data_IF_012664980109
#
_entry.id   IF_012664980109
#
_cell.length_a   1.000
_cell.length_b   1.000
_cell.length_c   1.000
_cell.angle_alpha   90.00
_cell.angle_beta   90.00
_cell.angle_gamma   90.00
#
_symmetry.space_group_name_H-M   'P 1'
#
loop_
_entity.id
_entity.type
_entity.pdbx_description
1 polymer ?
#
# COMPACT_ATOMS: atom_id res chain seq x y z
N UNK A 1 -13.01 -0.22 -2.48
CA UNK A 1 -12.27 0.28 -1.12
C UNK A 1 -10.93 -0.60 -1.58
N UNK A 2 -9.88 0.16 -2.01
CA UNK A 2 -9.04 -0.38 -3.12
C UNK A 2 -7.77 -0.77 -1.68
N UNK A 3 -7.31 -2.11 -2.20
CA UNK A 3 -5.81 -2.73 -1.83
C UNK A 3 -4.89 -1.92 -1.10
N UNK A 4 -5.04 -0.26 -1.74
CA UNK A 4 -3.52 0.04 -1.26
C UNK A 4 -4.00 1.47 -0.39
N UNK A 5 -5.27 1.24 0.16
CA UNK A 5 -5.77 1.92 1.04
C UNK A 5 -6.41 1.44 2.22
N UNK A 6 -6.38 -0.15 2.19
CA UNK A 6 -6.56 -0.79 2.70
C UNK A 6 -4.81 -1.19 3.87
N UNK A 7 -3.92 -1.17 2.56
CA UNK A 7 -2.42 -1.40 2.79
C UNK A 7 -1.85 -0.07 4.18
N UNK A 8 -2.32 1.27 3.40
CA UNK A 8 -2.40 2.16 4.38
C UNK A 8 -3.43 2.36 5.99
N UNK A 9 -4.40 1.36 5.78
CA UNK A 9 -4.75 0.83 7.25
C UNK A 9 -4.20 -0.09 7.80
N UNK A 10 -3.44 -1.10 6.82
CA UNK A 10 -2.68 -1.99 7.58
C UNK A 10 -1.17 -1.32 7.91
N UNK A 11 -1.29 -0.69 7.44
CA UNK A 11 0.20 0.37 8.27
C UNK A 11 0.06 0.61 9.65
N UNK A 12 -1.79 0.91 10.01
CA UNK A 12 -2.13 1.09 11.47
C UNK A 12 -1.87 -0.04 12.18
N UNK A 13 -2.64 -0.90 11.50
CA UNK A 13 -2.57 -2.54 12.51
C UNK A 13 -0.81 -3.18 12.67
N UNK A 14 -0.31 -2.69 12.00
CA UNK A 14 1.23 -3.29 12.00
C UNK A 14 2.46 -2.07 12.64
N UNK A 15 2.31 -0.94 13.12
CA UNK A 15 2.42 -0.04 14.19
C UNK A 15 2.14 -0.10 15.31
N UNK A 16 0.78 -0.74 15.65
CA UNK A 16 0.43 -0.86 17.05
C UNK A 16 0.98 -2.53 17.43
N UNK A 17 1.08 -3.44 16.35
CA UNK A 17 1.86 -4.57 16.98
C UNK A 17 3.01 -3.89 16.84
N UNK A 18 3.96 -3.62 17.34
CA UNK A 18 5.27 -3.86 17.86
C UNK A 18 5.91 -4.64 17.55
N UNK A 19 6.23 -4.93 16.18
CA UNK A 19 6.50 -5.94 15.37
C UNK A 19 8.04 -5.23 15.07
N UNK A 20 8.90 -5.75 15.79
CA UNK A 20 10.75 -6.15 15.00
C UNK A 20 10.45 -6.02 13.97
N UNK A 21 10.87 -4.93 13.02
CA UNK A 21 11.54 -5.74 11.47
C UNK A 21 12.71 -5.66 11.87
N UNK A 22 12.63 -7.22 10.96
CA UNK A 22 13.72 -8.38 11.18
C UNK A 22 14.28 -8.27 9.84
N UNK A 23 14.82 -6.83 9.65
CA UNK A 23 15.60 -6.82 8.45
C UNK A 23 16.97 -6.15 8.73
N UNK A 24 17.87 -6.82 8.89
CA UNK A 24 19.23 -7.26 9.16
C UNK A 24 19.94 -7.62 10.24
N UNK A 25 19.36 -8.88 10.49
CA UNK A 25 20.42 -9.54 11.99
C UNK A 25 20.01 -11.09 11.50
N UNK A 26 20.80 -11.96 10.98
CA UNK A 26 20.51 -13.30 11.05
C UNK A 26 20.68 -13.62 12.80
N UNK A 27 20.00 -13.62 13.73
CA UNK A 27 20.25 -13.97 15.16
C UNK A 27 21.07 -14.82 15.24
N UNK A 28 22.40 -14.43 16.22
CA UNK A 28 23.07 -15.04 17.42
C UNK A 28 21.67 -15.66 17.86
N UNK A 29 21.86 -16.96 19.05
CA UNK A 29 21.54 -17.27 19.97
C UNK A 29 21.18 -16.55 21.12
N UNK A 30 20.14 -16.43 21.92
CA UNK A 30 19.55 -15.65 23.22
C UNK A 30 20.90 -15.81 24.35
N UNK A 31 21.77 -14.54 24.14
CA UNK A 31 22.52 -14.09 25.24
C UNK A 31 21.64 -13.91 26.48
N UNK A 32 23.15 -14.87 27.71
CA UNK A 32 22.00 -14.56 28.93
C UNK A 32 22.20 -13.23 29.71
N UNK A 33 21.97 -13.19 30.70
CA UNK A 33 21.31 -12.13 31.10
C UNK A 33 22.60 -11.03 32.04
N UNK A 34 23.89 -11.91 32.11
CA UNK A 34 24.76 -11.24 32.30
C UNK A 34 25.59 -10.14 31.02
N UNK A 35 24.91 -10.41 29.52
CA UNK A 35 24.99 -9.16 29.01
C UNK A 35 24.58 -8.08 28.64
N UNK A 36 23.36 -7.65 29.39
CA UNK A 36 22.86 -6.34 29.98
C UNK A 36 23.17 -5.40 30.65
N UNK A 37 24.18 -6.11 32.04
CA UNK A 37 24.85 -5.33 32.59
C UNK A 37 25.87 -4.52 31.91
N UNK A 38 26.79 -5.26 30.75
CA UNK A 38 27.88 -4.50 30.62
C UNK A 38 27.62 -3.42 29.19
N UNK A 39 26.16 -3.50 28.74
CA UNK A 39 25.75 -2.63 28.00
C UNK A 39 25.54 -1.89 28.05
N UNK A 40 24.38 -1.41 29.22
CA UNK A 40 24.28 -0.25 30.52
C UNK A 40 25.54 0.96 30.37
N UNK A 41 25.93 0.19 30.86
CA UNK A 41 28.17 0.95 30.58
C UNK A 41 28.21 1.35 29.62
N UNK A 42 28.01 0.79 28.59
CA UNK A 42 28.55 1.35 26.90
C UNK A 42 27.97 2.13 26.15
N UNK A 43 26.67 2.43 26.60
CA UNK A 43 25.77 3.38 25.74
C UNK A 43 24.63 4.15 27.07
N UNK A 44 25.85 5.10 27.45
CA UNK A 44 25.49 6.01 28.21
C UNK A 44 24.84 7.53 27.73
N UNK A 45 26.21 7.82 26.89
CA UNK A 45 25.77 8.99 25.68
C UNK A 45 26.15 8.79 24.63
N UNK A 46 25.26 9.17 23.56
CA UNK A 46 25.33 9.93 22.03
C UNK A 46 26.66 10.13 21.78
N UNK A 47 27.28 9.52 20.56
CA UNK A 47 28.78 10.14 19.97
C UNK A 47 28.87 10.19 19.16
N UNK A 48 29.82 10.62 18.12
CA UNK A 48 30.38 10.97 17.05
C UNK A 48 30.16 9.89 15.86
N UNK A 49 30.45 9.01 16.53
CA UNK A 49 30.48 7.64 15.70
C UNK A 49 28.89 6.79 15.80
N UNK A 50 28.48 7.24 14.35
CA UNK A 50 27.43 6.03 14.50
C UNK A 50 26.90 4.92 14.26
N UNK A 51 27.90 3.88 14.07
CA UNK A 51 27.85 3.12 14.12
C UNK A 51 27.52 2.30 15.41
N UNK A 52 28.89 3.10 16.71
CA UNK A 52 28.69 2.68 17.92
C UNK A 52 27.18 3.30 18.57
N UNK A 53 26.51 4.03 17.80
CA UNK A 53 25.34 4.57 18.50
C UNK A 53 24.13 3.66 18.18
N UNK A 54 23.96 3.63 16.54
CA UNK A 54 23.39 2.44 16.02
C UNK A 54 22.98 1.15 17.15
N UNK A 55 24.39 0.67 17.49
CA UNK A 55 24.34 -0.28 18.29
C UNK A 55 24.02 -0.13 19.39
N UNK A 56 23.83 0.70 19.74
CA UNK A 56 23.29 1.08 21.31
C UNK A 56 21.57 1.29 21.16
N UNK A 57 21.22 1.94 20.20
CA UNK A 57 19.93 1.95 19.82
C UNK A 57 19.23 0.85 19.47
N UNK A 58 19.79 -0.41 18.47
CA UNK A 58 19.35 -1.61 18.99
C UNK A 58 19.23 -2.35 20.22
N UNK A 59 20.43 -2.22 20.74
CA UNK A 59 20.32 -2.74 22.30
C UNK A 59 19.44 -2.29 23.28
N UNK A 60 18.78 -0.80 23.27
CA UNK A 60 18.14 -0.28 23.90
C UNK A 60 16.80 -0.59 23.29
N UNK A 61 16.61 -0.79 22.31
CA UNK A 61 15.13 -1.78 21.81
C UNK A 61 14.87 -2.62 22.06
N UNK A 62 15.39 -4.27 22.09
CA UNK A 62 16.11 -5.36 22.67
C UNK A 62 15.39 -4.80 24.27
N UNK A 63 16.02 -4.01 24.81
CA UNK A 63 15.97 -4.22 25.96
C UNK A 63 14.67 -3.50 26.96
N UNK A 64 14.07 -2.49 25.82
CA UNK A 64 12.66 -1.75 26.06
C UNK A 64 11.95 -2.94 25.85
N UNK A 65 11.85 -4.44 24.68
CA UNK A 65 11.19 -5.15 24.57
C UNK A 65 11.03 -6.18 25.94
N UNK A 66 12.15 -6.62 25.95
CA UNK A 66 11.97 -7.50 27.55
C UNK A 66 11.47 -6.79 28.27
N UNK A 67 11.75 -5.37 29.15
CA UNK A 67 11.48 -4.50 30.06
C UNK A 67 9.34 -4.72 29.59
N UNK A 68 9.35 -4.34 28.71
CA UNK A 68 7.79 -4.47 28.11
C UNK A 68 7.01 -5.94 28.37
N UNK A 69 7.74 -6.92 27.94
CA UNK A 69 7.39 -8.36 28.19
C UNK A 69 7.33 -8.42 29.30
N UNK A 70 8.05 -8.18 30.27
CA UNK A 70 8.32 -8.20 31.89
C UNK A 70 7.06 -7.16 32.66
N UNK A 71 6.38 -6.89 31.35
CA UNK A 71 5.61 -5.86 32.80
C UNK A 71 6.09 -4.49 33.62
N UNK A 72 7.17 -4.62 33.26
CA UNK A 72 8.05 -2.90 33.55
C UNK A 72 8.22 -1.97 32.91
N UNK A 73 6.82 -1.02 32.82
CA UNK A 73 6.71 -0.57 31.50
C UNK A 73 7.45 0.73 31.91
N UNK A 74 7.90 1.33 33.12
CA UNK A 74 8.56 2.60 33.58
C UNK A 74 10.23 2.64 32.69
N UNK A 75 10.66 1.43 33.01
CA UNK A 75 11.94 1.17 32.41
C UNK A 75 11.73 0.55 30.93
N UNK A 76 10.79 -0.18 30.29
CA UNK A 76 10.43 -0.12 29.09
C UNK A 76 10.57 1.49 28.41
N UNK A 77 10.20 2.25 28.97
CA UNK A 77 9.67 4.06 28.54
C UNK A 77 11.29 4.48 28.28
N UNK A 78 11.98 4.42 29.48
CA UNK A 78 13.26 4.75 29.16
C UNK A 78 14.13 4.67 28.41
N UNK A 79 13.81 3.20 28.19
CA UNK A 79 15.06 2.15 27.29
C UNK A 79 14.41 2.98 25.64
N UNK A 80 13.04 3.06 25.72
CA UNK A 80 12.63 3.84 24.55
C UNK A 80 13.14 5.29 24.06
N UNK A 81 13.16 6.17 25.03
CA UNK A 81 13.28 7.81 25.03
C UNK A 81 14.72 8.09 25.08
N UNK A 82 15.86 6.64 25.65
CA UNK A 82 17.63 6.45 25.47
C UNK A 82 17.65 6.41 23.99
N UNK A 83 16.73 5.23 22.87
CA UNK A 83 16.97 5.01 21.88
C UNK A 83 17.10 6.36 20.72
N UNK A 84 15.74 7.09 21.28
CA UNK A 84 15.32 8.07 20.30
C UNK A 84 16.84 9.03 20.34
N UNK A 85 16.97 8.80 21.75
CA UNK A 85 18.63 10.32 21.48
C UNK A 85 19.93 9.30 21.03
N UNK A 86 20.18 7.94 21.08
CA UNK A 86 20.76 7.43 20.32
C UNK A 86 20.74 7.24 18.69
N UNK A 87 19.27 7.43 18.63
CA UNK A 87 19.16 7.36 16.57
C UNK A 87 17.86 8.30 16.51
N UNK A 88 18.36 9.65 16.85
CA UNK A 88 16.93 10.34 16.44
C UNK A 88 16.26 10.32 15.02
N UNK A 89 17.18 9.61 13.72
CA UNK A 89 16.31 9.93 12.79
C UNK A 89 15.39 8.83 12.53
N UNK A 90 15.35 7.59 13.76
CA UNK A 90 14.64 6.48 13.61
C UNK A 90 13.65 6.72 14.47
N UNK A 91 12.76 7.06 13.93
CA UNK A 91 11.35 7.50 14.46
C UNK A 91 10.66 6.33 14.91
N UNK A 92 11.09 5.25 14.85
CA UNK A 92 10.86 4.02 15.61
C UNK A 92 10.34 4.06 16.96
N UNK A 93 11.30 4.59 17.69
CA UNK A 93 11.62 4.85 19.22
C UNK A 93 10.60 5.79 19.76
N UNK A 94 10.67 7.26 19.13
CA UNK A 94 9.65 8.24 19.33
C UNK A 94 7.72 7.65 19.39
N UNK A 95 7.89 6.48 18.17
CA UNK A 95 6.05 6.34 18.03
C UNK A 95 6.23 5.29 19.39
N UNK A 96 7.26 4.47 19.45
CA UNK A 96 7.01 2.94 20.62
C UNK A 96 6.80 3.83 21.73
N UNK A 97 7.22 4.62 22.19
CA UNK A 97 7.69 5.43 23.21
C UNK A 97 5.93 5.70 23.27
N UNK A 98 5.30 6.83 22.56
CA UNK A 98 4.44 7.48 22.80
C UNK A 98 3.23 6.59 22.97
N UNK A 99 3.09 5.71 21.99
CA UNK A 99 2.46 4.31 21.94
C UNK A 99 1.69 3.72 23.16
N UNK A 100 3.19 3.23 23.58
CA UNK A 100 2.81 2.37 25.21
C UNK A 100 2.78 3.58 26.03
N UNK A 101 3.00 4.97 26.01
CA UNK A 101 2.71 5.64 26.73
C UNK A 101 0.94 6.20 27.06
N UNK A 102 0.65 5.81 25.89
CA UNK A 102 -0.94 6.02 25.69
C UNK A 102 -1.40 4.66 26.20
N UNK A 103 -1.08 3.47 25.58
CA UNK A 103 -1.62 2.88 26.39
C UNK A 103 -1.83 2.45 27.92
N UNK A 104 -0.32 2.83 28.43
CA UNK A 104 -0.36 2.67 30.04
C UNK A 104 -1.89 3.85 30.70
N UNK A 105 -2.33 4.84 30.27
CA UNK A 105 -3.05 5.90 30.26
C UNK A 105 -4.51 5.55 29.98
N UNK A 106 -4.40 3.89 29.15
CA UNK A 106 -6.21 3.90 28.68
C UNK A 106 -6.12 4.73 27.21
N UNK A 107 -5.31 5.61 27.09
CA UNK A 107 -5.52 6.62 25.73
C UNK A 107 -5.47 6.25 24.32
N UNK A 108 -5.14 4.79 24.20
CA UNK A 108 -4.67 4.61 23.31
C UNK A 108 -5.81 4.30 21.97
N UNK A 109 -6.33 5.16 21.29
CA UNK A 109 -7.64 5.27 20.79
C UNK A 109 -7.56 6.87 19.81
N UNK A 110 -8.03 6.90 18.41
CA UNK A 110 -8.44 7.63 17.50
C UNK A 110 -8.31 9.22 17.96
N UNK A 111 -9.26 9.22 19.13
CA UNK A 111 -9.33 10.27 19.94
C UNK A 111 -8.60 11.08 21.13
N UNK A 112 -7.93 9.80 21.35
CA UNK A 112 -6.68 10.02 22.85
C UNK A 112 -5.14 10.60 21.78
N UNK A 113 -4.93 10.31 20.83
CA UNK A 113 -4.21 10.28 20.01
C UNK A 113 -4.13 11.46 19.27
N UNK A 114 -5.15 12.31 18.83
CA UNK A 114 -5.58 13.56 18.85
C UNK A 114 -5.34 14.42 19.79
N UNK A 115 -5.81 14.18 20.72
CA UNK A 115 -6.02 14.75 22.24
C UNK A 115 -4.53 15.16 22.60
N UNK A 116 -3.17 14.18 22.77
CA UNK A 116 -2.37 14.14 23.31
C UNK A 116 -1.50 15.09 21.64
N UNK A 117 -1.53 15.00 20.25
CA UNK A 117 -0.77 15.36 19.48
C UNK A 117 -0.95 17.01 19.40
N UNK A 118 -2.20 17.49 19.91
CA UNK A 118 -2.59 18.65 20.32
C UNK A 118 -1.93 19.13 21.39
N UNK A 119 -2.22 18.46 22.59
CA UNK A 119 -1.67 19.03 23.45
C UNK A 119 0.15 18.85 23.97
N UNK A 120 0.62 17.99 23.11
CA UNK A 120 2.40 18.24 22.87
C UNK A 120 2.85 18.02 21.45
N UNK A 121 2.49 19.56 20.71
CA UNK A 121 3.08 19.92 19.23
C UNK A 121 4.78 19.30 18.61
N UNK A 122 5.22 19.45 19.84
CA UNK A 122 6.44 18.89 19.81
C UNK A 122 7.21 17.70 19.58
N UNK A 123 6.28 16.54 20.20
CA UNK A 123 6.69 15.07 19.75
C UNK A 123 6.36 14.61 18.48
N UNK A 124 7.53 13.53 18.31
CA UNK A 124 7.48 13.59 16.90
C UNK A 124 6.60 12.14 16.59
N UNK A 125 6.75 11.24 18.26
CA UNK A 125 6.03 10.06 18.07
C UNK A 125 4.45 10.11 18.04
N UNK A 126 4.07 11.26 18.72
CA UNK A 126 2.71 11.24 18.50
C UNK A 126 2.04 12.20 17.40
N UNK A 127 3.14 13.31 16.61
CA UNK A 127 2.83 14.04 15.48
C UNK A 127 2.65 12.64 14.05
N UNK A 128 3.69 11.79 14.50
CA UNK A 128 3.58 10.27 13.57
C UNK A 128 2.46 9.60 13.10
N UNK A 129 1.90 9.27 14.74
CA UNK A 129 1.04 8.65 14.73
C UNK A 129 -0.48 9.43 14.67
N UNK A 130 -0.58 10.76 14.49
CA UNK A 130 -1.44 11.45 14.33
C UNK A 130 -1.93 11.59 12.52
N UNK A 131 -0.18 12.01 11.81
CA UNK A 131 -0.77 11.94 10.84
C UNK A 131 -1.14 11.02 9.92
N UNK A 132 -0.78 9.11 10.48
CA UNK A 132 -0.95 8.05 10.01
C UNK A 132 -2.59 8.02 10.16
N UNK A 133 -3.38 8.45 11.48
CA UNK A 133 -4.57 8.39 11.59
C UNK A 133 -5.10 9.27 10.68
N UNK A 134 -4.62 10.66 10.51
CA UNK A 134 -5.22 11.53 9.45
C UNK A 134 -5.02 10.93 8.29
N UNK A 135 -4.44 10.37 7.55
CA UNK A 135 -4.37 9.66 6.55
C UNK A 135 -5.62 9.23 6.35
N UNK A 136 -5.69 7.78 7.46
CA UNK A 136 -6.57 6.71 7.21
C UNK A 136 -8.28 7.64 7.25
N UNK A 137 -8.14 8.95 7.80
CA UNK A 137 -9.45 9.57 7.78
C UNK A 137 -9.67 10.55 6.58
N UNK A 138 -8.23 10.17 5.71
CA UNK A 138 -8.05 10.62 4.45
C UNK A 138 -7.75 13.00 4.93
N UNK A 139 -7.78 13.14 5.95
CA UNK A 139 -7.12 14.53 6.23
C UNK A 139 -5.60 14.42 6.04
N UNK A 140 -5.28 14.62 4.71
CA UNK A 140 -4.09 15.12 3.97
C UNK A 140 -3.46 16.16 4.58
N UNK A 141 -4.32 17.17 4.50
CA UNK A 141 -3.64 18.68 5.24
C UNK A 141 -3.23 18.68 6.54
N UNK A 142 -3.84 17.75 7.60
CA UNK A 142 -3.57 17.10 9.06
C UNK A 142 -2.50 16.59 8.87
N UNK A 143 -2.16 15.47 8.17
CA UNK A 143 -1.13 14.66 8.10
C UNK A 143 0.12 15.16 7.09
N UNK A 144 0.22 15.75 6.40
CA UNK A 144 1.55 16.64 6.07
C UNK A 144 1.83 17.77 6.77
N UNK A 145 0.74 18.21 7.43
CA UNK A 145 1.24 19.25 8.71
C UNK A 145 2.20 18.62 9.46
N UNK A 146 1.81 17.89 9.86
CA UNK A 146 2.66 17.01 10.78
C UNK A 146 3.64 16.45 10.82
N UNK A 147 3.66 15.85 9.43
CA UNK A 147 4.71 15.12 9.13
C UNK A 147 6.11 16.15 8.62
N UNK A 148 5.89 17.16 7.62
CA UNK A 148 6.45 18.37 7.78
C UNK A 148 7.18 19.06 9.07
N UNK A 149 6.47 19.27 10.01
CA UNK A 149 6.77 19.50 11.25
C UNK A 149 7.99 18.57 11.92
N UNK A 150 7.72 17.21 11.76
CA UNK A 150 9.12 15.58 12.17
C UNK A 150 10.18 16.22 10.95
N UNK A 151 9.84 16.71 9.86
CA UNK A 151 10.72 16.53 9.03
C UNK A 151 12.02 18.18 9.09
N UNK A 152 11.40 19.48 9.74
CA UNK A 152 11.53 20.33 9.93
C UNK A 152 12.67 20.20 11.19
N UNK A 153 12.73 19.15 11.98
CA UNK A 153 13.60 18.89 12.94
C UNK A 153 14.71 18.08 12.47
N UNK A 154 14.20 16.56 11.91
CA UNK A 154 14.63 15.24 11.85
C UNK A 154 14.86 15.39 10.46
N UNK A 155 15.47 15.98 9.15
CA UNK A 155 15.39 15.69 8.26
C UNK A 155 15.81 14.34 6.88
N UNK A 156 16.52 13.91 8.15
CA UNK A 156 17.20 12.30 7.57
C UNK A 156 16.09 11.36 8.18
N UNK A 157 15.22 11.49 8.50
CA UNK A 157 14.22 10.43 9.31
C UNK A 157 13.57 9.81 7.92
N UNK A 158 13.79 8.85 7.70
CA UNK A 158 13.17 8.43 6.63
C UNK A 158 11.45 7.60 6.33
N UNK A 159 11.18 7.71 7.69
CA UNK A 159 10.12 7.05 7.82
C UNK A 159 9.19 8.11 7.86
N UNK A 160 9.52 9.35 8.29
CA UNK A 160 8.90 10.49 8.15
C UNK A 160 8.76 10.92 6.23
N UNK A 161 9.91 10.78 5.76
CA UNK A 161 9.83 11.39 3.95
C UNK A 161 8.76 9.85 3.26
N UNK A 162 8.57 8.57 4.14
CA UNK A 162 7.57 7.82 3.70
C UNK A 162 6.30 7.84 3.80
N UNK A 163 6.02 8.41 4.94
CA UNK A 163 4.81 8.64 5.24
C UNK A 163 3.94 10.13 4.70
N UNK A 164 5.00 10.78 4.06
CA UNK A 164 4.92 12.32 3.41
C UNK A 164 4.94 11.47 1.96
N UNK A 165 5.08 10.59 1.29
CA UNK A 165 5.29 10.21 0.10
C UNK A 165 3.56 8.97 0.51
N UNK A 166 3.39 8.16 1.01
CA UNK A 166 2.05 7.78 1.28
C UNK A 166 1.19 8.52 1.09
N UNK A 167 0.71 9.98 1.98
CA UNK A 167 0.09 11.02 2.61
C UNK A 167 0.01 11.65 0.53
N UNK A 168 0.68 11.46 -0.36
CA UNK A 168 0.76 12.39 -1.54
C UNK A 168 0.18 11.02 -2.39
N UNK A 169 0.64 9.95 -2.63
CA UNK A 169 0.17 8.70 -3.04
C UNK A 169 -1.36 8.59 -2.82
N UNK A 170 -1.46 8.75 -1.54
CA UNK A 170 -3.27 8.71 -1.32
C UNK A 170 -4.10 9.57 -1.73
N UNK A 171 -3.48 11.01 -1.62
CA UNK A 171 -4.26 12.49 -2.21
C UNK A 171 -3.72 12.63 -3.76
N UNK A 172 -3.65 11.55 -4.55
CA UNK A 172 -2.78 11.19 -5.97
C UNK A 172 -1.80 12.28 -6.66
N UNK A 173 -1.26 12.76 -5.60
CA UNK A 173 0.37 14.14 -6.12
C UNK A 173 1.48 13.06 -6.22
N UNK A 174 1.59 12.31 -7.50
CA UNK A 174 2.93 11.08 -7.84
C UNK A 174 4.09 11.88 -7.91
N UNK A 175 3.66 13.52 -8.14
CA UNK A 175 5.19 14.19 -8.45
C UNK A 175 5.72 14.50 -7.02
N UNK A 176 5.14 15.02 -5.92
CA UNK A 176 5.43 15.36 -4.61
C UNK A 176 5.84 14.30 -3.96
N UNK A 177 5.31 12.92 -3.74
CA UNK A 177 5.52 11.66 -3.63
C UNK A 177 6.91 10.82 -4.06
N UNK A 178 6.92 11.22 -5.23
CA UNK A 178 8.32 10.76 -5.96
C UNK A 178 9.74 11.11 -5.03
N UNK A 179 9.52 12.38 -5.25
CA UNK A 179 10.69 13.21 -4.69
C UNK A 179 10.77 12.70 -3.06
N UNK A 180 9.94 12.39 -2.58
CA UNK A 180 10.00 11.73 -1.26
C UNK A 180 10.71 10.44 -1.36
N UNK A 181 10.37 9.72 -2.19
CA UNK A 181 10.23 7.90 -2.31
C UNK A 181 12.20 8.13 -2.70
N UNK A 182 12.49 8.95 -3.45
CA UNK A 182 14.27 9.09 -4.23
C UNK A 182 15.04 9.49 -3.02
N UNK A 183 14.01 10.66 -1.82
CA UNK A 183 14.76 10.90 -0.18
C UNK A 183 14.88 9.98 0.26
N UNK A 184 13.80 8.43 0.81
CA UNK A 184 13.98 7.53 1.38
C UNK A 184 14.99 6.23 1.25
N UNK A 185 14.74 6.03 -0.44
CA UNK A 185 15.71 5.14 -1.13
C UNK A 185 17.40 5.65 -1.24
N UNK A 186 17.41 6.93 -0.79
CA UNK A 186 19.03 6.99 -0.86
C UNK A 186 19.02 6.78 0.75
N UNK A 187 18.28 7.51 1.75
CA UNK A 187 18.39 6.71 3.27
C UNK A 187 18.30 5.64 3.41
N UNK A 188 17.96 4.73 2.82
CA UNK A 188 17.64 3.69 2.79
C UNK A 188 17.34 2.91 1.79
N UNK A 189 18.22 2.15 0.95
CA UNK A 189 17.85 1.60 -0.03
C UNK A 189 16.96 0.26 -0.47
N UNK A 190 17.35 -0.33 1.01
CA UNK A 190 15.99 -1.41 1.21
C UNK A 190 15.38 -1.34 1.70
N UNK A 191 13.77 -0.17 1.98
CA UNK A 191 12.94 0.04 2.42
C UNK A 191 11.98 -0.50 1.31
N UNK A 192 11.24 -1.54 2.13
CA UNK A 192 9.89 -2.54 1.48
C UNK A 192 8.82 -1.76 0.86
N UNK A 193 8.86 -0.55 1.83
CA UNK A 193 7.65 0.53 1.45
C UNK A 193 8.02 1.04 0.55
N UNK A 194 9.03 2.08 0.31
CA UNK A 194 9.27 2.72 -0.62
C UNK A 194 9.92 2.09 -1.67
N UNK A 195 9.82 0.93 -2.01
CA UNK A 195 9.96 0.50 -3.10
C UNK A 195 8.41 0.12 -3.86
N UNK A 196 7.52 -0.34 -3.15
CA UNK A 196 5.98 -0.79 -3.60
C UNK A 196 5.35 0.74 -3.60
N UNK A 197 5.20 1.65 -3.14
CA UNK A 197 5.68 2.80 -3.57
C UNK A 197 6.45 3.33 -5.32
N UNK A 198 7.78 3.09 -5.36
CA UNK A 198 8.17 3.47 -6.59
C UNK A 198 7.41 3.01 -7.80
N UNK A 199 7.53 1.24 -6.97
CA UNK A 199 6.85 0.42 -8.32
C UNK A 199 5.15 0.67 -8.85
N UNK A 200 4.63 1.95 -7.36
CA UNK A 200 3.51 2.31 -7.52
C UNK A 200 3.25 3.12 -8.91
N UNK A 201 4.32 4.25 -8.76
CA UNK A 201 4.68 4.88 -9.70
C UNK A 201 4.90 4.54 -11.17
N UNK A 202 5.88 3.48 -11.35
CA UNK A 202 6.21 3.17 -12.61
C UNK A 202 5.34 2.60 -13.11
N UNK A 203 4.20 1.74 -11.95
CA UNK A 203 2.98 1.22 -13.13
C UNK A 203 2.34 2.33 -13.51
N UNK A 204 2.08 3.36 -13.11
CA UNK A 204 1.39 4.80 -13.88
C UNK A 204 1.95 5.30 -14.53
N UNK A 205 3.64 4.92 -15.06
CA UNK A 205 4.00 5.96 -15.85
C UNK A 205 3.85 4.85 -17.01
N UNK A 206 3.96 3.52 -16.80
CA UNK A 206 4.05 2.32 -17.79
C UNK A 206 5.09 1.79 -18.28
N UNK A 207 6.31 1.95 -16.82
CA UNK A 207 7.36 1.06 -16.78
C UNK A 207 7.00 0.10 -15.98
N UNK A 208 6.33 -0.98 -16.46
CA UNK A 208 6.05 -2.41 -16.10
C UNK A 208 7.35 -2.97 -15.51
N UNK A 209 8.16 -2.97 -16.12
CA UNK A 209 8.79 -4.00 -15.66
C UNK A 209 9.72 -3.46 -14.26
N UNK A 210 10.74 -1.63 -14.27
CA UNK A 210 10.97 -1.81 -13.13
C UNK A 210 9.65 -1.63 -12.38
N UNK A 211 8.71 -1.79 -12.27
CA UNK A 211 7.56 -2.20 -11.63
C UNK A 211 7.41 -3.36 -10.61
N UNK A 212 7.55 -4.21 -12.10
CA UNK A 212 8.05 -5.77 -11.28
C UNK A 212 9.35 -5.79 -10.82
N UNK A 213 10.07 -5.03 -10.79
CA UNK A 213 11.72 -5.71 -10.18
C UNK A 213 11.21 -4.67 -8.68
N UNK A 214 10.50 -3.52 -8.75
CA UNK A 214 10.62 -3.16 -7.30
C UNK A 214 9.72 -3.72 -6.23
N UNK A 215 8.51 -4.39 -6.95
CA UNK A 215 7.47 -5.30 -6.15
C UNK A 215 8.35 -6.42 -5.45
N UNK A 216 8.65 -7.22 -6.51
CA UNK A 216 9.72 -8.57 -6.17
C UNK A 216 10.42 -8.22 -5.14
N UNK A 217 11.04 -6.88 -5.00
CA UNK A 217 12.51 -6.95 -4.00
C UNK A 217 11.82 -6.45 -2.58
N UNK A 218 10.85 -5.75 -2.84
CA UNK A 218 9.75 -5.58 -1.38
C UNK A 218 9.22 -6.75 -0.80
N UNK A 219 8.76 -7.50 -2.07
CA UNK A 219 8.18 -8.90 -1.35
C UNK A 219 9.34 -9.53 -0.67
N UNK A 220 10.41 -9.48 -1.14
CA UNK A 220 12.20 -10.98 -0.55
C UNK A 220 12.10 -9.93 0.39
N UNK A 221 11.98 -8.24 0.83
CA UNK A 221 12.37 -8.19 2.16
C UNK A 221 11.14 -8.04 3.04
N UNK A 222 10.02 -8.22 2.66
CA UNK A 222 9.02 -8.03 4.01
C UNK A 222 7.57 -8.63 3.31
N UNK A 223 7.47 -10.06 3.21
CA UNK A 223 6.30 -10.40 2.18
C UNK A 223 5.49 -9.63 3.35
N UNK A 224 4.01 -9.72 1.80
CA UNK A 224 2.68 -9.01 2.05
C UNK A 224 1.80 -10.48 1.70
N UNK A 225 0.63 -10.25 2.34
CA UNK A 225 -0.37 -11.28 2.04
C UNK A 225 -1.16 -10.41 0.48
N UNK A 226 -0.94 -9.39 -0.06
CA UNK A 226 -1.16 -8.69 -1.44
C UNK A 226 -0.39 -8.76 -2.37
N UNK A 227 0.76 -8.81 -1.63
CA UNK A 227 1.83 -9.38 -3.32
C UNK A 227 1.76 -9.68 -4.17
N UNK A 228 1.17 -10.90 -4.25
CA UNK A 228 0.76 -11.75 -5.40
C UNK A 228 -0.39 -11.37 -6.38
N UNK A 229 -1.05 -10.34 -5.58
CA UNK A 229 -2.11 -9.30 -6.46
C UNK A 229 -1.61 -8.53 -7.30
N UNK A 230 -0.33 -7.50 -6.40
CA UNK A 230 0.00 -6.25 -6.72
C UNK A 230 0.92 -7.11 -8.42
N UNK A 231 1.51 -8.18 -8.09
CA UNK A 231 2.74 -8.93 -9.02
C UNK A 231 1.93 -9.48 -10.15
N UNK A 232 0.84 -10.12 -9.62
CA UNK A 232 0.34 -10.93 -10.88
C UNK A 232 -0.14 -9.85 -12.00
N UNK A 233 -0.96 -8.71 -11.22
CA UNK A 233 -1.86 -7.74 -12.01
C UNK A 233 -0.85 -6.61 -12.70
N UNK A 234 0.54 -6.63 -12.48
CA UNK A 234 1.73 -5.99 -12.82
C UNK A 234 2.22 -6.58 -14.19
N UNK A 235 2.29 -8.16 -13.97
CA UNK A 235 2.39 -9.01 -14.98
C UNK A 235 1.50 -8.64 -16.06
N UNK A 236 -0.06 -8.88 -15.96
CA UNK A 236 -1.25 -9.07 -16.70
C UNK A 236 -0.04 -7.45 -17.49
N UNK A 237 -0.22 -6.12 -17.27
CA UNK A 237 -0.18 -5.08 -17.84
C UNK A 237 1.05 -5.01 -18.48
N UNK A 238 2.17 -6.06 -18.25
CA UNK A 238 3.27 -6.17 -19.04
C UNK A 238 2.82 -7.42 -20.25
N UNK A 239 1.68 -7.82 -20.51
CA UNK A 239 1.20 -8.81 -21.00
C UNK A 239 1.80 -9.79 -21.11
N UNK A 240 2.18 -10.63 -19.79
CA UNK A 240 2.94 -11.79 -19.32
C UNK A 240 1.62 -12.72 -18.33
N UNK A 241 1.01 -12.90 -19.80
CA UNK A 241 -0.85 -13.69 -19.18
C UNK A 241 -0.55 -14.77 -18.32
N UNK A 242 0.35 -15.85 -18.62
CA UNK A 242 0.61 -17.20 -17.90
C UNK A 242 1.60 -16.69 -16.65
N UNK A 243 2.26 -16.16 -16.65
CA UNK A 243 2.56 -15.84 -15.53
C UNK A 243 1.92 -15.00 -14.55
N UNK A 244 1.07 -14.23 -14.98
CA UNK A 244 -0.02 -12.98 -14.15
C UNK A 244 -1.07 -13.86 -13.83
N UNK A 245 -1.62 -15.46 -14.33
CA UNK A 245 -2.87 -16.29 -14.14
C UNK A 245 -2.18 -17.18 -13.11
N UNK A 246 -0.69 -17.34 -12.76
CA UNK A 246 0.40 -18.51 -12.37
C UNK A 246 0.16 -17.75 -11.00
N UNK A 247 0.85 -16.25 -10.79
CA UNK A 247 0.77 -15.54 -9.67
C UNK A 247 -0.61 -14.89 -9.14
N UNK A 248 -1.30 -15.01 -9.94
CA UNK A 248 -2.38 -14.82 -8.71
C UNK A 248 -3.59 -16.18 -8.91
N UNK A 249 -3.13 -17.47 -8.66
CA UNK A 249 -3.38 -18.79 -8.88
C UNK A 249 -2.66 -19.36 -7.04
N UNK A 250 -1.37 -18.24 -6.31
CA UNK A 250 -1.08 -18.89 -5.36
C UNK A 250 -1.60 -18.76 -4.13
N UNK A 251 -2.85 -17.92 -3.89
CA UNK A 251 -3.56 -17.06 -2.91
C UNK A 251 -5.01 -16.87 -3.68
N UNK A 252 -5.85 -16.88 -2.76
CA UNK A 252 -7.34 -16.32 -3.32
C UNK A 252 -7.87 -15.79 -1.98
N UNK A 253 -8.06 -14.32 -1.35
CA UNK A 253 -8.73 -14.19 -0.31
C UNK A 253 -9.94 -14.40 -0.05
N UNK A 254 -10.58 -14.35 0.93
CA UNK A 254 -11.87 -14.54 0.63
C UNK A 254 -12.52 -13.51 0.59
N UNK A 255 -13.93 -13.49 0.09
CA UNK A 255 -14.48 -12.48 -0.32
C UNK A 255 -14.68 -10.96 0.40
N UNK A 256 -14.78 -9.65 -0.10
CA UNK A 256 -14.86 -9.09 -1.17
C UNK A 256 -13.12 -9.17 -2.10
N UNK A 257 -12.46 -9.34 -1.38
CA UNK A 257 -10.98 -8.89 -2.14
C UNK A 257 -10.51 -10.14 -3.21
N UNK A 258 -10.75 -11.36 -2.31
CA UNK A 258 -10.72 -12.71 -3.02
C UNK A 258 -11.65 -12.90 -4.89
N UNK A 259 -12.54 -11.46 -4.77
CA UNK A 259 -13.62 -11.57 -6.27
C UNK A 259 -12.37 -11.03 -7.23
N UNK A 260 -11.46 -9.79 -7.13
CA UNK A 260 -10.94 -9.18 -7.73
C UNK A 260 -9.61 -10.07 -8.10
N UNK A 261 -9.43 -10.88 -7.23
CA UNK A 261 -8.05 -11.95 -7.60
C UNK A 261 -8.56 -12.95 -8.74
N UNK A 262 -10.01 -13.06 -8.73
CA UNK A 262 -10.11 -14.41 -9.65
C UNK A 262 -10.36 -13.40 -10.66
N UNK A 263 -11.22 -12.25 -10.75
CA UNK A 263 -11.26 -11.13 -11.57
C UNK A 263 -10.28 -10.99 -12.88
N UNK A 264 -9.06 -11.04 -11.74
CA UNK A 264 -7.65 -11.00 -12.96
C UNK A 264 -7.34 -12.04 -13.37
N UNK A 265 -7.27 -13.32 -12.44
CA UNK A 265 -7.03 -14.73 -12.94
C UNK A 265 -7.82 -14.87 -14.36
N UNK A 266 -9.31 -14.36 -13.74
CA UNK A 266 -10.23 -14.95 -15.35
C UNK A 266 -9.45 -13.94 -16.59
N UNK A 267 -9.65 -12.68 -16.44
CA UNK A 267 -8.89 -12.30 -17.85
C UNK A 267 -7.83 -12.40 -18.07
N UNK A 268 -6.26 -12.80 -17.41
CA UNK A 268 -4.91 -13.33 -17.82
C UNK A 268 -5.39 -14.83 -18.64
N UNK A 269 -6.07 -15.33 -17.63
CA UNK A 269 -6.11 -17.22 -18.70
C UNK A 269 -7.30 -16.59 -20.34
N UNK A 270 -8.05 -15.69 -19.87
CA UNK A 270 -8.96 -15.38 -20.81
C UNK A 270 -8.16 -14.60 -22.70
N UNK A 271 -7.62 -14.19 -22.18
CA UNK A 271 -6.40 -13.73 -23.10
C UNK A 271 -5.38 -15.06 -23.45
N UNK A 272 -5.20 -16.08 -22.75
CA UNK A 272 -3.89 -16.94 -23.23
C UNK A 272 -5.09 -18.19 -23.84
N UNK A 273 -5.95 -18.21 -23.10
CA UNK A 273 -7.20 -19.90 -23.98
C UNK A 273 -8.61 -19.33 -24.30
N UNK A 274 -8.92 -18.44 -24.16
CA UNK A 274 -10.16 -17.65 -24.26
C UNK A 274 -11.06 -17.92 -23.19
N UNK A 275 -12.34 -16.84 -23.59
CA UNK A 275 -13.61 -16.86 -22.68
C UNK A 275 -14.21 -17.80 -21.63
N UNK A 276 -14.42 -19.04 -23.25
CA UNK A 276 -15.12 -20.13 -21.89
C UNK A 276 -13.73 -20.93 -21.37
N UNK A 277 -12.51 -21.15 -21.95
CA UNK A 277 -12.03 -22.17 -20.78
C UNK A 277 -11.69 -21.42 -19.44
N UNK A 278 -11.08 -19.91 -19.85
CA UNK A 278 -11.03 -19.49 -18.55
C UNK A 278 -12.52 -19.09 -17.34
N UNK A 279 -13.67 -19.51 -17.60
CA UNK A 279 -14.78 -19.19 -17.16
C UNK A 279 -15.05 -19.80 -15.61
N UNK A 280 -14.22 -21.06 -15.44
CA UNK A 280 -14.17 -21.89 -14.17
C UNK A 280 -13.16 -20.65 -13.42
N UNK A 281 -12.24 -19.82 -13.99
CA UNK A 281 -11.45 -19.23 -12.84
C UNK A 281 -12.20 -17.99 -11.85
N UNK A 282 -13.36 -17.42 -12.45
CA UNK A 282 -14.77 -16.51 -12.12
C UNK A 282 -14.99 -17.41 -11.36
N UNK A 283 -15.17 -18.60 -10.68
CA UNK A 283 -15.71 -18.78 -9.45
C UNK A 283 -17.57 -19.11 -9.60
N UNK A 284 -18.03 -19.51 -9.38
CA UNK A 284 -19.72 -19.58 -9.09
C UNK A 284 -19.98 -17.88 -9.30
N UNK A 285 -21.27 -18.19 -10.60
CA UNK A 285 -22.16 -16.73 -9.98
C UNK A 285 -22.84 -16.72 -8.78
N UNK A 286 -23.42 -15.44 -8.63
CA UNK A 286 -24.24 -15.01 -7.31
C UNK A 286 -25.93 -15.35 -7.89
N UNK A 287 -26.03 -16.28 -6.66
CA UNK A 287 -28.12 -16.74 -7.11
C UNK A 287 -28.75 -15.18 -7.20
N UNK A 288 -29.81 -15.13 -8.09
CA UNK A 288 -30.38 -14.53 -8.41
C UNK A 288 -31.59 -13.04 -6.72
N UNK A 289 -31.33 -12.36 -6.74
CA UNK A 289 -31.98 -11.19 -5.59
C UNK A 289 -30.91 -11.29 -4.12
N UNK A 290 -29.75 -12.26 -4.40
CA UNK A 290 -29.27 -12.08 -3.27
C UNK A 290 -28.55 -10.87 -2.68
N UNK A 291 -28.38 -9.73 -3.67
CA UNK A 291 -27.49 -8.67 -3.12
C UNK A 291 -26.36 -8.45 -2.81
N UNK A 292 -25.71 -9.11 -3.71
CA UNK A 292 -24.29 -9.39 -3.46
C UNK A 292 -23.17 -8.03 -3.71
N UNK A 293 -22.57 -7.70 -2.75
CA UNK A 293 -21.67 -6.82 -2.49
C UNK A 293 -20.58 -6.86 -4.05
N UNK A 294 -20.48 -6.10 -4.15
CA UNK A 294 -18.93 -5.23 -4.94
C UNK A 294 -17.86 -6.06 -4.76
N UNK A 295 -17.36 -6.56 -5.60
CA UNK A 295 -17.56 -6.66 -6.92
C UNK A 295 -18.68 -7.75 -7.83
N UNK A 296 -19.12 -8.50 -7.03
CA UNK A 296 -19.58 -9.45 -7.11
C UNK A 296 -20.56 -9.61 -8.78
N UNK A 297 -21.40 -8.54 -8.58
CA UNK A 297 -21.85 -8.40 -9.89
C UNK A 297 -21.16 -8.28 -11.52
N UNK A 298 -19.96 -7.71 -11.22
CA UNK A 298 -19.08 -8.16 -11.94
C UNK A 298 -18.70 -9.71 -12.81
N UNK A 299 -18.86 -10.57 -11.76
CA UNK A 299 -18.44 -11.78 -11.92
C UNK A 299 -19.59 -12.40 -13.17
N UNK A 300 -21.26 -11.96 -12.59
CA UNK A 300 -22.74 -12.16 -12.78
C UNK A 300 -22.33 -11.46 -14.66
N UNK A 301 -21.99 -10.58 -14.72
CA UNK A 301 -22.10 -10.25 -15.93
C UNK A 301 -20.77 -10.79 -16.44
N UNK A 302 -19.54 -11.14 -16.47
CA UNK A 302 -18.81 -11.77 -17.18
C UNK A 302 -19.35 -13.38 -17.48
N UNK A 303 -20.44 -13.88 -16.31
CA UNK A 303 -21.18 -15.12 -16.69
C UNK A 303 -21.89 -14.72 -17.70
N UNK A 304 -22.69 -13.51 -18.40
CA UNK A 304 -23.43 -13.33 -19.14
C UNK A 304 -25.06 -13.31 -17.93
N UNK A 305 -25.15 -13.37 -16.74
CA UNK A 305 -26.05 -13.34 -15.97
C UNK A 305 -26.92 -11.92 -16.10
N UNK A 306 -26.36 -11.26 -16.02
CA UNK A 306 -26.89 -9.85 -16.37
C UNK A 306 -25.82 -8.87 -17.47
N UNK A 307 -26.84 -7.94 -17.78
CA UNK A 307 -26.66 -7.48 -19.13
C UNK A 307 -24.98 -6.09 -18.79
N UNK A 308 -25.13 -5.37 -19.18
CA UNK A 308 -24.22 -4.12 -19.20
C UNK A 308 -24.94 -3.06 -18.53
N UNK A 309 -26.08 -2.96 -19.16
CA UNK A 309 -27.06 -1.83 -18.88
C UNK A 309 -27.57 -2.18 -16.97
N UNK A 310 -27.74 -3.24 -16.73
CA UNK A 310 -28.38 -4.03 -15.12
C UNK A 310 -26.96 -3.45 -14.44
N UNK A 311 -25.80 -4.06 -15.02
CA UNK A 311 -23.84 -3.61 -14.30
C UNK A 311 -23.46 -2.37 -13.84
N UNK A 312 -23.97 -1.65 -14.57
CA UNK A 312 -23.86 0.22 -14.67
C UNK A 312 -24.96 0.39 -13.56
N UNK A 313 -26.20 0.32 -13.70
CA UNK A 313 -27.35 0.46 -12.84
C UNK A 313 -27.10 -0.27 -11.85
N UNK A 314 -26.47 -1.26 -11.07
CA UNK A 314 -26.29 -1.60 -9.63
C UNK A 314 -24.61 -0.63 -9.39
N UNK A 315 -23.95 -0.27 -10.44
CA UNK A 315 -22.09 0.24 -9.70
C UNK A 315 -22.82 1.74 -9.72
N UNK A 316 -24.05 2.19 -10.41
CA UNK A 316 -24.44 3.77 -9.64
C UNK A 316 -24.94 3.56 -8.40
N UNK A 317 -26.06 2.62 -7.64
CA UNK A 317 -26.73 2.64 -6.95
C UNK A 317 -25.45 2.46 -5.90
N UNK A 318 -25.07 1.50 -6.27
CA UNK A 318 -23.60 1.34 -4.89
C UNK A 318 -22.70 2.25 -5.02
N UNK A 319 -22.25 2.89 -5.75
CA UNK A 319 -21.44 4.19 -5.60
C UNK A 319 -22.10 5.24 -4.82
N UNK A 320 -23.37 5.65 -5.42
CA UNK A 320 -24.12 6.22 -4.26
C UNK A 320 -24.47 6.31 -2.77
N UNK A 321 -24.10 5.20 -2.57
CA UNK A 321 -24.79 4.61 -0.92
C UNK A 321 -22.88 4.52 -0.48
N UNK A 322 -21.86 4.72 -0.99
CA UNK A 322 -20.54 4.15 -0.35
C UNK A 322 -19.49 5.05 -1.43
N UNK A 323 -19.87 6.07 -1.82
CA UNK A 323 -19.04 7.74 -2.27
C UNK A 323 -17.29 6.60 -3.01
N UNK A 324 -17.44 5.72 -3.53
CA UNK A 324 -16.19 4.57 -4.29
C UNK A 324 -16.81 4.67 -5.97
N UNK A 325 -15.49 4.45 -6.75
CA UNK A 325 -15.72 4.75 -8.21
C UNK A 325 -16.45 3.70 -8.92
N UNK A 326 -17.45 2.58 -8.43
CA UNK A 326 -17.48 1.21 -9.23
C UNK A 326 -18.00 1.88 -10.61
N UNK A 327 -18.59 2.77 -10.96
CA UNK A 327 -18.89 2.83 -12.31
C UNK A 327 -17.53 3.01 -13.61
N UNK A 328 -16.53 3.18 -12.81
CA UNK A 328 -15.65 3.37 -13.82
C UNK A 328 -14.75 1.58 -13.30
N UNK A 329 -14.65 0.98 -12.57
CA UNK A 329 -14.40 -0.54 -12.23
C UNK A 329 -15.34 -0.96 -13.49
N UNK A 330 -16.39 -0.59 -13.49
CA UNK A 330 -17.99 -1.54 -14.26
C UNK A 330 -17.58 -1.14 -16.04
N UNK A 331 -17.21 0.46 -16.25
CA UNK A 331 -16.89 0.34 -17.53
C UNK A 331 -15.00 -0.79 -17.94
N UNK A 332 -14.28 -0.82 -17.16
CA UNK A 332 -13.04 -1.06 -17.10
C UNK A 332 -13.26 -2.81 -17.46
N UNK A 333 -14.20 -3.51 -16.71
CA UNK A 333 -14.25 -5.00 -17.18
C UNK A 333 -15.78 -5.15 -18.26
N UNK A 334 -16.58 -4.35 -18.59
CA UNK A 334 -16.91 -4.03 -20.03
C UNK A 334 -16.25 -4.10 -21.12
N UNK A 335 -15.41 -3.49 -20.57
CA UNK A 335 -13.81 -3.05 -21.96
C UNK A 335 -13.15 -4.34 -22.04
N UNK A 336 -12.88 -4.97 -21.32
CA UNK A 336 -12.10 -5.95 -21.08
C UNK A 336 -13.47 -6.83 -21.62
N UNK A 337 -14.03 -7.24 -21.88
CA UNK A 337 -15.23 -8.17 -22.71
C UNK A 337 -15.32 -8.19 -23.40
N UNK A 338 -15.76 -6.88 -23.40
CA UNK A 338 -15.80 -6.62 -24.94
C UNK A 338 -14.26 -6.87 -26.35
N UNK A 339 -13.54 -6.64 -25.77
CA UNK A 339 -12.52 -6.99 -26.34
C UNK A 339 -11.90 -8.39 -26.29
N UNK A 340 -12.43 -8.89 -25.80
CA UNK A 340 -12.11 -10.41 -24.88
C UNK A 340 -13.48 -11.16 -26.11
N UNK A 341 -14.20 -11.04 -26.29
CA UNK A 341 -15.57 -10.97 -26.97
C UNK A 341 -16.25 -10.90 -28.50
N UNK A 342 -14.82 -9.41 -28.92
CA UNK A 342 -14.97 -8.93 -30.00
C UNK A 342 -16.19 -8.05 -30.54
N UNK A 343 -16.78 -7.39 -29.74
CA UNK A 343 -18.15 -7.09 -29.67
C UNK A 343 -18.03 -5.57 -29.04
N UNK A 344 -18.92 -4.42 -29.67
CA UNK A 344 -19.10 -3.34 -28.91
C UNK A 344 -17.77 -2.32 -29.18
N UNK A 345 -17.43 -1.36 -28.58
CA UNK A 345 -16.71 -0.30 -28.53
C UNK A 345 -15.64 -0.78 -27.50
N UNK A 346 -14.51 -1.35 -26.87
CA UNK A 346 -13.88 -1.71 -26.17
C UNK A 346 -12.89 -0.47 -26.12
N UNK A 347 -12.54 0.58 -27.00
CA UNK A 347 -12.02 1.44 -26.85
C UNK A 347 -12.53 2.87 -26.28
N UNK A 348 -13.90 2.88 -26.53
CA UNK A 348 -15.06 4.21 -25.74
C UNK A 348 -15.08 3.38 -24.26
N UNK A 349 -14.64 2.43 -23.97
CA UNK A 349 -15.11 1.86 -22.25
C UNK A 349 -14.18 1.83 -21.58
N UNK A 350 -12.56 1.12 -22.22
CA UNK A 350 -11.15 1.99 -21.45
C UNK A 350 -11.38 3.33 -21.39
N UNK A 351 -11.24 4.30 -22.44
CA UNK A 351 -11.53 5.96 -22.36
C UNK A 351 -12.42 6.24 -21.23
N UNK A 352 -13.29 5.71 -21.07
CA UNK A 352 -14.18 6.17 -19.80
C UNK A 352 -13.71 5.58 -18.64
N UNK A 353 -13.22 4.27 -18.18
CA UNK A 353 -13.04 3.58 -17.42
C UNK A 353 -11.19 4.89 -17.06
N UNK A 354 -10.56 5.12 -17.92
CA UNK A 354 -9.43 5.59 -17.95
C UNK A 354 -9.65 7.32 -17.45
N UNK A 355 -10.37 8.10 -17.67
CA UNK A 355 -10.98 8.99 -17.11
C UNK A 355 -11.75 9.37 -15.93
N UNK A 356 -12.49 8.32 -15.71
CA UNK A 356 -13.20 8.10 -14.45
C UNK A 356 -12.90 7.67 -13.05
N UNK A 357 -11.66 6.40 -13.39
CA UNK A 357 -11.42 5.45 -12.79
C UNK A 357 -10.22 6.75 -11.38
N UNK A 358 -9.78 6.66 -10.22
CA UNK A 358 -8.87 7.17 -9.82
C UNK A 358 -7.70 6.41 -9.94
N UNK A 359 -6.20 7.13 -10.18
CA UNK A 359 -5.08 6.73 -10.59
C UNK A 359 -4.10 6.10 -9.91
N UNK A 360 -4.71 5.55 -9.03
CA UNK A 360 -4.20 3.93 -7.94
C UNK A 360 -5.11 3.11 -7.79
N UNK A 361 -6.19 2.77 -8.88
CA UNK A 361 -7.11 1.79 -9.15
C UNK A 361 -6.18 1.04 -10.41
N UNK A 362 -6.31 -0.14 -10.12
CA UNK A 362 -5.76 -1.25 -10.93
C UNK A 362 -6.42 -0.95 -12.52
N UNK A 363 -7.71 -1.34 -12.25
CA UNK A 363 -8.72 -0.86 -13.43
C UNK A 363 -8.05 0.83 -14.34
N UNK A 364 -7.44 1.28 -13.39
CA UNK A 364 -7.07 2.82 -14.24
C UNK A 364 -5.80 2.01 -15.24
N UNK A 365 -4.65 1.75 -14.78
CA UNK A 365 -3.61 1.17 -15.02
C UNK A 365 -3.82 0.09 -16.32
N UNK A 366 -5.09 -0.49 -16.14
CA UNK A 366 -5.85 -1.54 -17.03
C UNK A 366 -5.83 -0.88 -18.11
N UNK A 367 -6.80 0.11 -18.29
CA UNK A 367 -7.51 0.58 -19.15
C UNK A 367 -6.39 1.55 -19.88
N UNK A 368 -5.43 2.37 -19.23
CA UNK A 368 -4.54 2.69 -19.78
C UNK A 368 -3.55 2.49 -20.77
N UNK A 369 -3.07 0.93 -20.07
CA UNK A 369 -2.55 -0.20 -20.53
C UNK A 369 -3.03 -0.29 -22.17
N UNK A 370 -4.29 -1.16 -21.96
CA UNK A 370 -4.99 -1.26 -23.11
C UNK A 370 -5.21 -0.52 -24.15
N UNK A 371 -5.20 0.97 -23.98
CA UNK A 371 -5.17 1.97 -24.83
C UNK A 371 -3.98 1.94 -25.76
N UNK A 372 -3.00 2.19 -25.16
CA UNK A 372 -1.41 2.05 -25.23
C UNK A 372 -1.18 1.35 -26.51
N UNK A 373 -1.87 -0.14 -26.09
CA UNK A 373 -1.57 -1.23 -26.65
C UNK A 373 -2.47 -0.90 -28.14
N UNK A 374 -3.47 -0.76 -27.87
CA UNK A 374 -4.63 0.01 -29.28
C UNK A 374 -3.51 0.63 -30.12
N UNK A 375 -3.30 1.84 -29.25
CA UNK A 375 -2.67 2.86 -29.82
C UNK A 375 -1.19 2.58 -31.00
N UNK A 376 -0.56 1.42 -30.19
CA UNK A 376 0.84 1.07 -30.73
C UNK A 376 0.36 -0.49 -32.02
N UNK A 377 -0.75 -0.75 -32.38
CA UNK A 377 -1.13 -1.35 -33.30
C UNK A 377 -2.40 -0.69 -34.23
N UNK A 378 -2.57 0.17 -34.14
CA UNK A 378 -3.16 1.10 -35.23
C UNK A 378 -2.39 1.60 -36.36
N UNK A 379 -2.83 1.00 -37.71
CA UNK A 379 -2.04 1.84 -38.92
C UNK A 379 -1.62 3.01 -39.12
N UNK A 380 -0.61 3.58 -39.30
CA UNK A 380 0.31 5.20 -39.40
C UNK A 380 -1.11 5.39 -40.41
N UNK A 381 -1.19 6.77 -39.84
CA UNK A 381 -2.08 7.68 -40.79
C UNK A 381 -3.96 8.15 -39.79
N UNK A 382 -4.25 7.10 -38.94
CA UNK A 382 -5.41 7.39 -37.74
C UNK A 382 -4.78 8.11 -36.79
N UNK A 383 -5.26 9.81 -36.80
CA UNK A 383 -5.12 10.28 -35.85
C UNK A 383 -6.21 9.69 -34.85
N UNK A 384 -6.17 9.43 -33.82
CA UNK A 384 -6.32 9.08 -32.28
C UNK A 384 -6.16 10.68 -31.73
N UNK A 385 -7.54 11.42 -31.73
CA UNK A 385 -7.41 12.41 -31.31
C UNK A 385 -7.21 12.76 -29.82
N UNK A 386 -5.80 13.11 -29.36
CA UNK A 386 -5.93 13.48 -28.18
C UNK A 386 -5.69 12.75 -26.48
N UNK A 387 -4.65 12.04 -26.55
CA UNK A 387 -4.32 11.45 -25.22
C UNK A 387 -3.77 12.81 -24.37
N UNK A 388 -3.36 14.34 -24.86
CA UNK A 388 -2.87 14.92 -24.45
C UNK A 388 -3.63 15.75 -22.88
N UNK A 389 -4.62 15.79 -22.58
CA UNK A 389 -5.77 16.52 -21.29
C UNK A 389 -5.48 15.78 -20.13
N UNK A 390 -4.37 15.50 -19.75
CA UNK A 390 -4.00 15.32 -18.17
C UNK A 390 -3.05 15.53 -17.66
N UNK A 391 -2.25 16.84 -17.70
CA UNK A 391 -1.23 17.44 -16.68
C UNK A 391 -1.58 17.74 -15.22
#
# INVERSE_FOLDING_TARGET
MNVFLRAATALLATSLSLQAGAADAAAPAASTPASAASFQDKCQAPTVDRAANRACAVALWRHAEVERTAGRNDAALAALARGDQFSPDDLRFAMAHASLSLKLASQLTPAGIEAAAKASPGDAGLAMMHAELSIAKRDFAAALADVDGVLAKRPDAPLAWEMRATADVARPDFAAARTDIDQVLRLEPRSPVSLRLRGLMRNNSGDYAGALADYQAARALAPRPEDPFIIGSTQFLQRQFGDAAATLATRTPPAPDGTYWRLWRYLALARLEGVERASGALGPGTPPGTGVPWPGPVVDFLHGSIDAATLLDIARKSQEAHDVSQVCEAHFYMAEDALLRQHGDAIALFRQAASECPRNFHEYEGAVSELKAAAATAPAGTTVSDASAAR
#
